data_IF_222222065133
#
_entry.id   IF_222222065133
#
_cell.length_a   1.000
_cell.length_b   1.000
_cell.length_c   1.000
_cell.angle_alpha   90.00
_cell.angle_beta   90.00
_cell.angle_gamma   90.00
#
_symmetry.space_group_name_H-M   'P 1'
#
loop_
_entity.id
_entity.type
_entity.pdbx_description
1 polymer ?
#
# COMPACT_ATOMS: atom_id res chain seq x y z
N UNK A 1 2.58 -27.75 -22.71
CA UNK A 1 3.05 -27.74 -21.33
C UNK A 1 4.76 -26.70 -20.89
N UNK A 2 4.71 -25.31 -21.20
CA UNK A 2 5.91 -24.61 -21.21
C UNK A 2 5.56 -23.64 -19.93
N UNK A 3 4.69 -23.84 -19.41
CA UNK A 3 4.45 -22.78 -17.68
C UNK A 3 5.33 -23.12 -16.58
N UNK A 4 6.25 -24.32 -16.94
CA UNK A 4 6.60 -24.62 -15.20
C UNK A 4 8.32 -23.97 -14.90
N UNK A 5 8.41 -22.36 -15.49
CA UNK A 5 9.40 -21.82 -15.83
C UNK A 5 9.14 -20.33 -14.65
N UNK A 6 8.04 -19.79 -14.25
CA UNK A 6 8.16 -19.15 -13.15
C UNK A 6 8.17 -19.24 -11.59
N UNK A 7 9.70 -19.22 -11.05
CA UNK A 7 9.72 -19.47 -9.20
C UNK A 7 8.60 -18.62 -8.93
N UNK A 8 7.86 -19.50 -8.26
CA UNK A 8 7.00 -18.96 -6.98
C UNK A 8 7.71 -17.24 -5.84
N UNK A 9 6.62 -16.30 -6.01
CA UNK A 9 6.59 -15.30 -5.45
C UNK A 9 7.68 -15.73 -4.22
N UNK A 10 7.79 -16.29 -3.54
CA UNK A 10 8.60 -16.84 -2.41
C UNK A 10 9.49 -17.11 -2.91
N UNK A 11 10.11 -17.87 -4.01
CA UNK A 11 11.42 -18.02 -4.58
C UNK A 11 12.29 -17.25 -5.25
N UNK A 12 11.60 -16.08 -6.12
CA UNK A 12 12.22 -15.07 -6.22
C UNK A 12 12.14 -14.35 -4.54
N UNK A 13 11.46 -13.89 -4.18
CA UNK A 13 11.95 -13.26 -2.71
C UNK A 13 12.98 -13.74 -1.32
N UNK A 14 13.19 -14.80 -1.47
CA UNK A 14 14.55 -16.08 -1.63
C UNK A 14 15.56 -16.06 -2.30
N UNK A 15 16.08 -15.53 -3.10
CA UNK A 15 16.95 -16.13 -3.92
C UNK A 15 17.66 -14.60 -4.09
N UNK A 16 17.28 -13.54 -3.77
CA UNK A 16 17.98 -11.98 -3.77
C UNK A 16 17.61 -10.97 -2.52
N UNK A 17 17.12 -11.60 -1.92
CA UNK A 17 16.99 -10.89 -0.57
C UNK A 17 17.99 -11.49 0.38
N UNK A 18 19.34 -10.82 0.93
CA UNK A 18 19.68 -10.82 2.08
C UNK A 18 18.71 -10.26 2.86
N UNK A 19 18.52 -11.25 3.67
CA UNK A 19 17.53 -10.91 4.58
C UNK A 19 17.80 -9.40 5.32
N UNK A 20 16.97 -7.99 4.99
CA UNK A 20 17.11 -6.86 5.56
C UNK A 20 16.37 -7.21 7.00
N UNK A 21 17.51 -7.18 7.83
CA UNK A 21 16.03 -7.29 9.42
C UNK A 21 15.24 -6.23 9.27
N UNK A 22 14.15 -7.07 9.50
CA UNK A 22 12.90 -5.95 10.01
C UNK A 22 13.06 -5.51 11.12
N UNK A 23 13.34 -4.17 10.75
CA UNK A 23 14.12 -3.10 11.93
C UNK A 23 12.24 -3.19 12.66
N UNK A 24 12.68 -2.84 14.24
CA UNK A 24 12.01 -2.93 15.31
C UNK A 24 10.84 -0.94 14.34
N UNK A 25 9.70 -1.18 14.13
CA UNK A 25 8.76 -0.40 13.76
C UNK A 25 8.73 1.24 13.88
N UNK A 26 9.54 1.61 14.79
CA UNK A 26 9.90 3.12 15.04
C UNK A 26 10.86 3.64 14.55
N UNK A 27 12.21 3.20 14.02
CA UNK A 27 13.23 4.04 13.46
C UNK A 27 13.41 3.62 11.91
N UNK A 28 13.82 4.54 11.58
CA UNK A 28 14.28 4.70 9.98
C UNK A 28 15.43 3.47 10.31
N UNK A 29 15.82 2.58 9.27
CA UNK A 29 16.90 1.82 8.91
C UNK A 29 18.03 2.20 8.43
N UNK A 30 19.14 2.35 9.27
CA UNK A 30 20.29 2.79 8.83
C UNK A 30 21.24 1.55 8.64
N UNK A 31 20.99 1.11 7.05
CA UNK A 31 21.57 0.23 6.70
C UNK A 31 22.96 0.58 5.89
N UNK A 32 24.36 0.20 6.32
CA UNK A 32 25.56 0.42 6.06
C UNK A 32 25.34 0.00 5.02
N UNK A 33 25.36 -0.56 3.79
CA UNK A 33 25.09 -1.29 2.46
C UNK A 33 24.99 -0.16 1.62
N UNK A 34 23.58 1.02 2.17
CA UNK A 34 23.18 1.34 1.16
C UNK A 34 23.06 3.12 1.50
N UNK A 35 24.10 3.84 1.79
CA UNK A 35 23.87 4.85 2.83
C UNK A 35 23.34 6.24 2.01
N UNK A 36 23.16 6.10 1.03
CA UNK A 36 21.99 6.83 0.01
C UNK A 36 20.80 6.53 0.27
N UNK A 37 20.18 5.66 1.14
CA UNK A 37 18.81 5.70 1.19
C UNK A 37 18.26 5.08 2.52
N UNK A 38 17.24 5.36 3.19
CA UNK A 38 15.95 5.43 4.09
C UNK A 38 15.01 4.84 3.67
N UNK A 39 14.82 3.91 4.53
CA UNK A 39 13.33 3.41 4.50
C UNK A 39 12.31 3.38 5.63
N UNK A 40 10.97 3.75 5.57
CA UNK A 40 10.03 3.77 6.55
C UNK A 40 9.12 3.01 6.01
N UNK A 41 7.86 2.70 6.63
CA UNK A 41 6.63 2.34 6.77
C UNK A 41 5.62 3.59 6.19
N UNK A 42 5.51 4.77 6.65
CA UNK A 42 4.63 5.80 6.71
C UNK A 42 5.47 6.58 6.57
N UNK A 43 5.69 7.30 7.52
CA UNK A 43 6.81 8.57 7.59
C UNK A 43 7.84 8.39 8.33
N UNK A 44 9.38 8.79 8.15
CA UNK A 44 10.31 8.62 9.49
C UNK A 44 9.30 9.05 10.86
N UNK A 45 9.44 8.67 11.49
CA UNK A 45 9.04 8.41 13.19
C UNK A 45 7.28 8.35 13.18
N UNK A 46 6.59 8.00 12.32
CA UNK A 46 5.39 7.72 11.90
C UNK A 46 4.66 6.98 11.09
N UNK A 47 4.47 5.64 12.06
CA UNK A 47 4.37 4.10 11.41
C UNK A 47 2.96 4.83 10.26
N UNK A 48 1.73 5.08 10.67
CA UNK A 48 0.70 5.46 9.76
C UNK A 48 0.44 6.89 9.06
N UNK A 49 1.87 7.54 8.88
CA UNK A 49 1.96 8.85 8.30
C UNK A 49 1.63 9.14 6.90
N UNK A 50 0.90 9.34 6.02
CA UNK A 50 0.64 9.80 4.67
C UNK A 50 1.09 11.13 4.11
N UNK A 51 1.97 10.64 3.05
CA UNK A 51 2.61 11.95 2.75
C UNK A 51 1.36 11.93 1.49
N UNK A 52 0.85 12.04 1.17
CA UNK A 52 -0.22 12.00 0.22
C UNK A 52 -1.65 13.02 1.04
N UNK A 53 -1.59 12.86 2.15
CA UNK A 53 -2.55 13.43 3.24
C UNK A 53 -1.87 15.14 3.79
N UNK A 54 -0.25 14.68 3.94
CA UNK A 54 0.15 15.64 4.51
C UNK A 54 1.94 16.10 3.77
N UNK A 55 1.39 16.97 2.41
CA UNK A 55 2.85 16.81 1.47
C UNK A 55 3.47 17.95 2.16
N UNK A 56 3.32 18.50 3.32
CA UNK A 56 4.26 19.76 3.81
C UNK A 56 5.08 18.77 4.94
N UNK A 57 4.79 17.75 5.33
CA UNK A 57 5.50 16.54 6.05
C UNK A 57 6.72 16.45 5.27
N UNK A 58 6.54 15.92 4.31
CA UNK A 58 7.33 15.35 3.08
C UNK A 58 8.06 16.00 2.96
N UNK A 59 7.85 17.10 3.09
CA UNK A 59 8.82 18.23 2.40
C UNK A 59 9.90 18.51 3.46
N UNK A 60 9.27 18.46 4.37
CA UNK A 60 9.84 18.98 5.80
C UNK A 60 11.06 17.92 6.14
N UNK A 61 10.60 16.66 6.24
CA UNK A 61 11.54 15.37 5.97
C UNK A 61 12.81 15.29 4.92
N UNK A 62 12.23 15.55 3.48
CA UNK A 62 13.23 15.38 2.53
C UNK A 62 14.16 16.43 2.79
N UNK A 63 14.10 17.85 2.85
CA UNK A 63 15.21 18.94 3.85
C UNK A 63 15.94 17.99 4.51
N UNK A 64 15.63 17.39 5.42
CA UNK A 64 16.67 16.94 6.85
C UNK A 64 17.28 15.31 6.38
N UNK A 65 16.51 15.27 5.61
CA UNK A 65 17.39 13.67 5.20
C UNK A 65 18.60 13.89 4.65
N UNK A 66 19.41 12.56 4.91
CA UNK A 66 20.90 12.85 4.99
C UNK A 66 21.20 11.42 4.18
N UNK A 67 19.91 11.09 3.21
CA UNK A 67 20.17 10.26 2.09
C UNK A 67 19.96 10.59 0.62
N UNK A 68 20.11 9.95 -0.39
CA UNK A 68 19.36 10.17 -1.63
C UNK A 68 17.93 10.19 -1.67
N UNK A 69 17.69 9.11 -0.93
CA UNK A 69 16.27 8.51 -1.87
C UNK A 69 15.69 8.10 -0.16
N UNK A 70 14.67 8.68 -0.05
CA UNK A 70 13.67 8.15 1.11
C UNK A 70 12.34 6.84 0.46
N UNK A 71 12.03 5.93 0.98
CA UNK A 71 11.18 4.63 0.54
C UNK A 71 10.20 5.14 1.61
N UNK A 72 8.97 5.32 0.97
CA UNK A 72 7.98 4.79 1.63
C UNK A 72 7.00 4.27 1.51
N UNK A 73 5.75 3.56 1.94
CA UNK A 73 4.56 2.94 1.72
C UNK A 73 3.83 3.67 2.48
N UNK A 74 2.67 2.35 3.01
CA UNK A 74 1.61 2.62 3.87
C UNK A 74 0.11 2.98 2.71
N UNK A 75 0.26 4.12 2.07
CA UNK A 75 -0.69 4.56 1.24
C UNK A 75 -1.32 3.87 -0.18
N UNK A 76 -0.39 3.27 -0.07
CA UNK A 76 -0.53 2.05 -1.27
C UNK A 76 -0.89 2.33 -2.57
N UNK A 77 -0.17 3.77 -2.92
CA UNK A 77 0.15 4.40 -4.22
C UNK A 77 0.95 4.73 -4.15
N UNK A 78 1.51 4.10 -5.89
CA UNK A 78 2.84 4.53 -6.36
C UNK A 78 2.84 5.43 -6.87
N UNK A 79 4.01 6.23 -6.09
CA UNK A 79 4.16 7.63 -6.00
C UNK A 79 5.63 8.34 -5.82
N UNK A 80 6.32 9.07 -6.78
CA UNK A 80 7.47 9.35 -6.87
C UNK A 80 6.96 11.19 -6.69
N UNK A 81 8.03 11.77 -5.67
CA UNK A 81 8.68 13.36 -5.69
C UNK A 81 9.61 13.25 -5.45
N UNK A 82 10.10 14.73 -5.83
CA UNK A 82 11.58 15.24 -6.25
C UNK A 82 11.26 16.57 -5.11
N UNK A 83 12.86 16.66 -4.18
CA UNK A 83 12.68 18.10 -4.07
C UNK A 83 14.76 18.26 -3.79
N UNK A 84 14.91 18.99 -4.49
CA UNK A 84 16.56 19.10 -4.69
C UNK A 84 16.90 17.88 -5.65
N UNK A 85 17.92 17.49 -4.84
CA UNK A 85 18.82 16.56 -5.38
C UNK A 85 18.19 15.04 -4.30
N UNK A 86 16.78 15.36 -4.31
CA UNK A 86 16.59 14.08 -2.97
C UNK A 86 14.80 13.36 -3.50
N UNK A 87 15.05 12.16 -3.77
CA UNK A 87 13.61 11.73 -4.09
C UNK A 87 12.92 10.32 -2.79
N UNK A 88 11.69 10.96 -2.68
CA UNK A 88 10.45 10.31 -2.19
C UNK A 88 9.85 9.07 -3.12
N UNK A 89 10.11 7.82 -2.99
CA UNK A 89 9.44 6.66 -3.57
C UNK A 89 8.47 6.13 -2.39
N UNK A 90 7.48 5.43 -3.09
CA UNK A 90 6.63 4.89 -2.52
C UNK A 90 6.35 3.79 -3.35
N UNK A 91 6.38 2.84 -3.62
CA UNK A 91 6.24 2.06 -4.77
C UNK A 91 5.16 1.18 -5.07
N UNK A 92 4.11 1.57 -4.04
CA UNK A 92 2.35 1.06 -4.21
C UNK A 92 2.77 0.18 -3.69
N UNK A 93 1.55 -1.06 -3.65
CA UNK A 93 0.93 -2.40 -2.75
C UNK A 93 0.81 -3.62 -4.33
N UNK A 94 1.86 -4.45 -3.45
CA UNK A 94 1.49 -5.41 -4.61
C UNK A 94 0.34 -6.26 -4.76
N UNK A 95 -0.72 -6.34 -3.73
CA UNK A 95 -2.16 -7.03 -3.94
C UNK A 95 -2.91 -5.68 -3.35
N UNK A 96 -3.09 -4.46 -3.01
CA UNK A 96 -3.95 -3.80 -2.67
C UNK A 96 -3.29 -2.29 -3.17
N UNK A 97 -3.67 -1.80 -4.28
CA UNK A 97 -3.38 -0.84 -5.16
C UNK A 97 -3.95 0.04 -4.94
N UNK A 98 -3.96 1.55 -4.31
CA UNK A 98 -4.84 2.40 -4.34
C UNK A 98 -5.21 3.57 -5.00
N UNK A 99 -4.52 3.52 -6.55
CA UNK A 99 -4.65 4.46 -7.13
C UNK A 99 -5.33 4.71 -8.42
N UNK A 100 -6.73 4.40 -7.93
CA UNK A 100 -7.58 4.07 -9.03
C UNK A 100 -7.61 3.34 -10.30
N UNK A 101 -6.12 1.91 -10.21
CA UNK A 101 -6.51 1.34 -11.14
C UNK A 101 -6.07 -0.23 -10.03
N UNK A 102 -7.52 -0.94 -10.06
CA UNK A 102 -7.63 -2.50 -9.77
C UNK A 102 -6.97 -3.48 -9.93
N UNK A 103 -6.15 -4.61 -9.69
CA UNK A 103 -6.27 -5.81 -10.27
C UNK A 103 -4.49 -5.63 -10.97
N UNK A 104 -4.02 -5.06 -10.38
CA UNK A 104 -2.98 -4.62 -10.29
C UNK A 104 -1.54 -4.66 -9.29
N UNK A 105 -0.64 -4.88 -9.41
CA UNK A 105 0.82 -5.66 -8.62
C UNK A 105 1.68 -4.29 -9.27
N UNK A 106 1.80 -3.14 -8.06
CA UNK A 106 3.12 -2.10 -7.98
C UNK A 106 4.13 -2.53 -7.50
N UNK A 107 4.84 -2.44 -8.09
CA UNK A 107 6.44 -2.13 -7.03
C UNK A 107 7.67 -1.29 -8.25
N UNK A 108 8.45 -1.26 -7.51
CA UNK A 108 9.95 -0.29 -8.03
C UNK A 108 10.96 -1.36 -8.10
N UNK A 109 11.82 -0.64 -8.99
CA UNK A 109 13.00 -1.49 -8.82
C UNK A 109 14.52 -0.47 -9.26
N UNK A 110 15.18 -0.67 -8.08
CA UNK A 110 16.47 0.52 -8.13
C UNK A 110 17.76 -0.02 -8.27
N UNK A 111 18.15 0.51 -9.52
CA UNK A 111 19.46 0.37 -9.53
C UNK A 111 20.41 1.82 -9.16
N UNK A 112 21.72 1.09 -8.39
CA UNK A 112 22.54 1.92 -8.32
C UNK A 112 24.25 2.04 -9.18
N UNK A 113 23.99 2.77 -10.37
CA UNK A 113 24.96 3.03 -11.28
C UNK A 113 25.84 4.67 -11.17
N UNK A 114 26.95 3.87 -11.66
CA UNK A 114 27.59 5.10 -10.82
C UNK A 114 27.27 6.16 -9.79
N UNK A 115 27.54 6.12 -8.67
CA UNK A 115 26.48 6.48 -7.67
C UNK A 115 25.73 7.17 -8.37
N UNK A 116 24.64 7.19 -8.97
CA UNK A 116 23.30 7.59 -9.16
C UNK A 116 22.13 6.45 -9.36
N UNK A 117 21.08 6.79 -8.25
CA UNK A 117 19.86 5.84 -8.67
C UNK A 117 18.79 6.48 -9.72
N UNK A 118 19.03 4.99 -10.13
CA UNK A 118 17.68 4.49 -11.47
C UNK A 118 16.51 4.05 -10.91
N UNK A 119 15.23 4.91 -10.85
CA UNK A 119 13.71 3.89 -10.48
C UNK A 119 13.50 3.86 -11.39
N UNK A 120 12.80 3.15 -11.35
CA UNK A 120 11.84 1.86 -12.40
C UNK A 120 10.65 1.38 -11.49
N UNK A 121 9.01 2.14 -11.87
CA UNK A 121 7.97 1.60 -11.18
C UNK A 121 7.29 1.44 -12.64
N UNK A 122 6.94 -0.36 -12.07
CA UNK A 122 5.94 -1.27 -12.53
C UNK A 122 4.21 -1.06 -12.09
N UNK A 123 3.67 -1.41 -12.80
CA UNK A 123 2.39 -1.56 -12.61
C UNK A 123 1.79 -3.00 -13.18
N UNK A 124 1.99 -4.25 -12.76
CA UNK A 124 1.84 -5.44 -13.64
C UNK A 124 0.00 -6.22 -13.18
N UNK A 125 -0.71 -6.70 -14.17
CA UNK A 125 -1.72 -6.89 -14.19
C UNK A 125 -1.73 -8.11 -13.46
N UNK A 126 -2.08 -8.80 -12.85
CA UNK A 126 -3.06 -9.88 -12.12
C UNK A 126 -3.73 -10.96 -12.67
N UNK A 127 -4.46 -11.80 -12.43
CA UNK A 127 -5.57 -12.80 -12.46
C UNK A 127 -6.28 -12.19 -11.49
N UNK A 128 -7.29 -10.77 -11.27
CA UNK A 128 -7.80 -10.61 -10.73
C UNK A 128 -9.42 -11.60 -10.63
N UNK A 129 -9.54 -12.13 -12.05
CA UNK A 129 -11.21 -12.93 -11.80
C UNK A 129 -10.81 -14.13 -11.00
N UNK A 130 -9.59 -14.89 -11.26
CA UNK A 130 -9.38 -15.62 -10.20
C UNK A 130 -9.47 -15.77 -8.59
N UNK A 131 -8.57 -14.23 -8.53
CA UNK A 131 -8.08 -14.44 -6.43
C UNK A 131 -9.81 -13.68 -6.39
N UNK A 132 -10.60 -12.92 -7.00
CA UNK A 132 -11.96 -12.86 -6.77
C UNK A 132 -13.08 -13.76 -6.49
N UNK A 133 -12.64 -15.15 -7.19
CA UNK A 133 -13.21 -16.44 -7.03
C UNK A 133 -13.11 -16.95 -5.55
N UNK A 134 -11.69 -16.61 -5.48
CA UNK A 134 -11.48 -17.27 -3.91
C UNK A 134 -12.11 -16.93 -3.25
N UNK A 135 -12.35 -15.38 -3.20
CA UNK A 135 -13.54 -15.05 -1.85
C UNK A 135 -14.85 -15.64 -1.74
N UNK A 136 -15.06 -15.78 -3.33
CA UNK A 136 -16.78 -16.61 -3.09
C UNK A 136 -16.66 -18.12 -2.66
N UNK A 137 -15.29 -18.67 -2.97
CA UNK A 137 -14.87 -20.00 -2.82
C UNK A 137 -15.71 -19.98 -0.67
N UNK A 138 -14.75 -18.95 -0.44
CA UNK A 138 -14.20 -18.66 0.88
C UNK A 138 -15.94 -18.41 1.68
N UNK A 139 -16.57 -17.90 0.78
CA UNK A 139 -17.96 -17.48 1.56
C UNK A 139 -18.10 -16.32 2.00
N UNK A 140 -16.92 -15.19 1.50
CA UNK A 140 -17.19 -13.82 2.27
C UNK A 140 -17.90 -13.06 1.64
N UNK A 141 -18.25 -13.11 0.52
CA UNK A 141 -19.39 -12.75 0.41
C UNK A 141 -20.70 -12.61 0.50
N UNK A 142 -20.83 -14.24 0.89
CA UNK A 142 -22.00 -14.24 1.80
C UNK A 142 -22.42 -14.16 3.17
N UNK A 143 -20.92 -14.68 3.72
CA UNK A 143 -21.31 -14.98 4.70
C UNK A 143 -20.16 -13.95 5.57
N UNK A 144 -19.15 -13.13 4.56
CA UNK A 144 -18.96 -11.98 4.90
C UNK A 144 -19.16 -10.96 5.55
N UNK A 145 -18.65 -10.32 6.06
CA UNK A 145 -19.53 -8.89 6.36
C UNK A 145 -19.33 -7.34 5.95
N UNK A 146 -19.76 -6.72 5.56
CA UNK A 146 -19.76 -5.15 4.77
C UNK A 146 -18.52 -5.22 4.20
N UNK A 147 -17.62 -5.11 5.33
CA UNK A 147 -16.02 -4.74 5.45
C UNK A 147 -15.41 -6.19 3.95
N UNK A 148 -15.80 -7.35 3.98
CA UNK A 148 -15.44 -8.18 2.91
C UNK A 148 -15.78 -7.89 1.79
N UNK A 149 -17.14 -6.72 1.55
CA UNK A 149 -17.25 -6.49 0.21
C UNK A 149 -17.03 -5.49 -0.11
N UNK A 150 -16.79 -4.63 0.79
CA UNK A 150 -15.69 -3.27 0.17
C UNK A 150 -14.56 -3.14 0.04
N UNK A 151 -13.81 -4.04 0.83
CA UNK A 151 -12.43 -5.06 0.28
C UNK A 151 -12.77 -5.25 -0.89
N UNK A 152 -13.57 -6.58 -1.69
CA UNK A 152 -13.22 -6.89 -3.10
C UNK A 152 -13.85 -6.07 -3.97
N UNK A 153 -14.76 -4.83 -3.60
CA UNK A 153 -14.85 -3.50 -4.45
C UNK A 153 -13.67 -3.06 -4.54
N UNK A 154 -12.84 -2.97 -3.39
CA UNK A 154 -11.42 -1.89 -3.21
C UNK A 154 -10.42 -2.38 -4.41
N UNK A 155 -10.54 -3.71 -4.46
CA UNK A 155 -9.36 -4.64 -5.12
C UNK A 155 -9.84 -4.52 -6.77
N UNK A 156 -11.09 -4.39 -7.21
CA UNK A 156 -11.64 -4.14 -8.73
C UNK A 156 -11.33 -2.92 -9.22
N UNK A 157 -11.58 -1.97 -8.25
CA UNK A 157 -11.06 -0.25 -8.79
C UNK A 157 -9.95 0.23 -8.35
N UNK A 158 -9.33 -0.02 -7.25
CA UNK A 158 -8.19 0.96 -6.53
C UNK A 158 -8.87 2.23 -5.67
N UNK A 159 -9.73 2.47 -5.85
CA UNK A 159 -10.34 2.91 -4.75
C UNK A 159 -10.60 2.49 -3.27
N UNK A 160 -9.86 3.38 -2.02
CA UNK A 160 -10.06 2.82 -1.00
C UNK A 160 -11.69 2.51 -0.28
N UNK A 161 -12.72 1.49 -0.86
CA UNK A 161 -13.67 1.56 -0.42
C UNK A 161 -13.79 1.00 1.11
N UNK A 162 -12.72 -0.27 1.81
CA UNK A 162 -12.81 -0.19 2.68
C UNK A 162 -12.87 0.83 3.67
N UNK A 163 -12.06 2.11 3.52
CA UNK A 163 -11.40 3.18 4.60
C UNK A 163 -13.23 3.96 4.34
N UNK A 164 -13.32 4.38 3.32
CA UNK A 164 -15.05 4.67 2.81
C UNK A 164 -15.69 4.29 3.85
N UNK A 165 -15.92 2.77 3.70
CA UNK A 165 -16.91 2.37 4.55
C UNK A 165 -16.84 2.63 6.10
N UNK A 166 -15.72 2.11 6.29
CA UNK A 166 -15.54 2.72 7.59
C UNK A 166 -16.13 3.81 8.46
N UNK A 167 -14.97 5.35 7.55
CA UNK A 167 -15.31 6.39 7.74
C UNK A 167 -17.43 6.61 7.42
N UNK A 168 -18.08 6.60 6.46
CA UNK A 168 -19.50 6.46 6.47
C UNK A 168 -20.10 5.88 7.48
N UNK A 169 -20.03 4.44 8.19
CA UNK A 169 -20.27 3.92 9.58
C UNK A 169 -20.05 4.74 10.53
N UNK A 170 -19.06 5.09 11.03
CA UNK A 170 -18.65 6.35 12.16
C UNK A 170 -19.75 7.52 11.97
N UNK A 171 -19.49 8.17 11.11
CA UNK A 171 -20.34 9.14 10.60
C UNK A 171 -22.24 9.39 10.87
N UNK A 172 -22.41 7.62 10.40
CA UNK A 172 -24.11 7.43 10.80
C UNK A 172 -24.04 7.05 12.00
N UNK A 173 -23.03 6.18 12.75
CA UNK A 173 -23.62 5.95 13.97
C UNK A 173 -23.08 7.51 15.17
N UNK A 174 -22.68 8.39 14.58
CA UNK A 174 -22.71 9.35 15.52
C UNK A 174 -24.03 10.23 15.41
N UNK A 175 -24.69 10.19 13.82
CA UNK A 175 -25.76 11.22 13.49
C UNK A 175 -27.19 10.47 13.99
N UNK A 176 -27.16 8.52 14.06
CA UNK A 176 -28.30 8.39 14.90
C UNK A 176 -28.04 8.14 16.00
N UNK A 177 -27.43 8.06 16.77
CA UNK A 177 -26.40 8.13 18.56
C UNK A 177 -26.74 6.60 18.93
N UNK A 178 -26.07 5.34 17.93
CA UNK A 178 -25.86 4.17 17.76
C UNK A 178 -24.04 4.38 18.04
N UNK A 179 -24.09 2.88 17.87
CA UNK A 179 -22.32 2.19 18.20
C UNK A 179 -22.31 2.26 16.20
N UNK A 180 -20.87 1.68 16.20
CA UNK A 180 -20.30 1.18 15.19
C UNK A 180 -20.40 -0.11 15.16
N UNK A 181 -20.78 -0.16 16.16
CA UNK A 181 -21.56 -2.00 15.91
C UNK A 181 -22.81 -2.59 15.63
N UNK A 182 -23.09 -1.90 15.51
CA UNK A 182 -24.28 -1.87 15.19
C UNK A 182 -24.84 -2.19 13.83
N UNK A 183 -25.25 -3.28 13.63
CA UNK A 183 -25.69 -4.04 11.89
C UNK A 183 -26.47 -2.83 10.89
N UNK A 184 -27.32 -2.89 11.03
CA UNK A 184 -28.06 -1.25 10.81
C UNK A 184 -27.23 -0.34 10.20
N UNK A 185 -26.73 0.30 10.74
CA UNK A 185 -25.37 1.21 10.58
C UNK A 185 -24.39 1.12 9.12
N UNK A 186 -23.83 -0.33 9.60
CA UNK A 186 -22.94 -0.82 8.56
C UNK A 186 -23.90 -1.26 7.03
N UNK A 187 -25.49 -2.07 7.26
CA UNK A 187 -25.86 -1.89 5.82
C UNK A 187 -26.39 -0.80 4.73
N UNK A 188 -26.74 0.56 6.12
CA UNK A 188 -27.30 1.58 5.27
C UNK A 188 -25.61 2.39 4.67
N UNK A 189 -24.25 1.88 5.47
CA UNK A 189 -23.40 2.96 4.98
C UNK A 189 -23.19 2.10 3.80
N UNK A 190 -23.15 1.17 3.67
CA UNK A 190 -23.02 0.01 2.28
C UNK A 190 -23.76 0.39 1.35
N UNK A 191 -25.07 1.04 1.16
CA UNK A 191 -26.24 1.31 0.47
C UNK A 191 -25.64 2.74 -0.29
N UNK A 192 -25.40 3.18 0.60
CA UNK A 192 -25.24 4.80 0.65
C UNK A 192 -24.01 5.00 -0.41
N UNK A 193 -23.15 3.96 -0.55
CA UNK A 193 -21.67 3.42 -0.95
C UNK A 193 -21.65 2.77 -2.67
N UNK A 194 -23.00 2.65 -2.76
CA UNK A 194 -22.95 1.75 -4.30
C UNK A 194 -23.13 2.75 -5.07
#
# INVERSE_FOLDING_TARGET
SEYSLIPSMSELIRSSARRIPCCNFSDTCRESLFPALRLCHGAPGELRGNFGLHPELLLSHLKNLDAAILLGGHSHKQEQREYAEKTYLNPGSLGLALDGVGGHAHFAILTLENSTWQIECFQIPYDLEGYLAEFDRAGLETHGSVLARSLKRTLTCGVNYFYLTVKRVRELADALALTDLDEEVWKKAEQELK
#
